data_IF_834938954162
#
_entry.id   IF_834938954162
#
_cell.length_a   1.000
_cell.length_b   1.000
_cell.length_c   1.000
_cell.angle_alpha   90.00
_cell.angle_beta   90.00
_cell.angle_gamma   90.00
#
_symmetry.space_group_name_H-M   'P 1'
#
loop_
_entity.id
_entity.type
_entity.pdbx_description
1 polymer ?
#
# COMPACT_ATOMS: atom_id res chain seq x y z
N UNK A 1 8.84 16.75 6.05
CA UNK A 1 7.10 17.39 5.49
C UNK A 1 7.06 16.69 3.80
N UNK A 2 5.67 15.76 3.13
CA UNK A 2 6.12 15.12 1.81
C UNK A 2 5.37 16.37 1.10
N UNK A 3 6.37 16.22 -0.18
CA UNK A 3 5.61 17.24 -1.17
C UNK A 3 4.38 17.11 -1.69
N UNK A 4 3.70 16.55 -2.09
CA UNK A 4 2.08 16.37 -2.03
C UNK A 4 1.52 16.46 -0.57
N UNK A 5 0.11 17.41 -0.64
CA UNK A 5 -0.35 17.57 0.49
C UNK A 5 -1.69 16.33 0.78
N UNK A 6 -2.28 15.89 -0.08
CA UNK A 6 -2.24 14.31 0.37
C UNK A 6 -1.92 13.72 1.05
N UNK A 7 -0.53 13.67 1.19
CA UNK A 7 0.43 12.20 1.28
C UNK A 7 0.41 13.13 2.87
N UNK A 8 0.77 14.44 3.45
CA UNK A 8 1.04 15.09 4.81
C UNK A 8 -0.50 14.82 5.34
N UNK A 9 -1.64 15.16 4.85
CA UNK A 9 -2.86 14.95 5.28
C UNK A 9 -3.25 13.22 5.83
N UNK A 10 -2.65 12.03 5.66
CA UNK A 10 -2.05 10.94 5.70
C UNK A 10 -1.39 10.46 6.84
N UNK A 11 -0.47 11.41 6.64
CA UNK A 11 0.47 11.38 7.60
C UNK A 11 0.18 11.95 9.02
N UNK A 12 -0.62 13.16 8.97
CA UNK A 12 -1.00 13.57 10.08
C UNK A 12 -2.11 12.67 10.88
N UNK A 13 -2.66 12.23 9.85
CA UNK A 13 -4.32 11.49 10.23
C UNK A 13 -3.60 10.43 10.77
N UNK A 14 -2.76 9.93 10.91
CA UNK A 14 -1.69 8.52 11.54
C UNK A 14 -1.01 8.92 12.26
N UNK A 15 -0.59 9.79 12.61
CA UNK A 15 0.43 10.77 13.63
C UNK A 15 -0.69 10.62 15.02
N UNK A 16 -2.35 11.18 15.01
CA UNK A 16 -3.18 11.71 15.53
C UNK A 16 -3.31 10.37 16.21
N UNK A 17 -3.59 9.09 15.64
CA UNK A 17 -3.73 7.99 15.94
C UNK A 17 -2.51 7.22 16.41
N UNK A 18 -1.48 7.96 16.94
CA UNK A 18 -0.12 7.69 17.20
C UNK A 18 0.60 5.91 16.70
N UNK A 19 0.48 5.98 15.49
CA UNK A 19 1.33 5.36 14.61
C UNK A 19 2.77 6.04 14.55
N UNK A 20 3.48 4.81 15.14
CA UNK A 20 4.87 5.54 15.03
C UNK A 20 5.29 5.71 13.59
N UNK A 21 6.45 6.68 14.08
CA UNK A 21 7.00 7.11 12.65
C UNK A 21 7.60 6.26 11.37
N UNK A 22 8.36 5.23 11.55
CA UNK A 22 8.57 4.00 11.03
C UNK A 22 7.40 3.22 10.12
N UNK A 23 6.29 3.04 10.41
CA UNK A 23 4.73 2.65 10.55
C UNK A 23 4.09 4.09 9.07
N UNK A 24 3.97 4.81 9.91
CA UNK A 24 3.78 5.92 8.82
C UNK A 24 4.79 6.30 7.66
N UNK A 25 5.93 6.18 7.57
CA UNK A 25 7.01 6.33 6.50
C UNK A 25 6.94 4.73 5.61
N UNK A 26 6.64 3.66 5.83
CA UNK A 26 6.01 2.36 5.35
C UNK A 26 5.10 2.94 4.50
N UNK A 27 3.84 2.99 5.58
CA UNK A 27 2.40 3.42 4.35
C UNK A 27 2.54 4.18 3.79
N UNK A 28 3.20 5.75 3.47
CA UNK A 28 2.84 6.63 3.00
C UNK A 28 4.06 6.21 1.50
N UNK A 29 5.03 5.48 1.65
CA UNK A 29 5.53 4.56 0.76
C UNK A 29 4.82 3.90 -0.37
N UNK A 30 3.83 2.52 0.63
CA UNK A 30 2.84 2.02 -0.43
C UNK A 30 1.70 2.69 -1.15
N UNK A 31 1.43 3.58 -0.77
CA UNK A 31 0.33 5.15 -0.94
C UNK A 31 1.02 5.29 -2.12
N UNK A 32 1.99 5.51 -1.66
CA UNK A 32 2.54 6.72 -2.83
C UNK A 32 2.93 5.39 -4.40
N UNK A 33 3.49 4.07 -3.98
CA UNK A 33 3.47 3.52 -5.06
C UNK A 33 2.25 2.90 -5.82
N UNK A 34 1.12 2.99 -4.95
CA UNK A 34 -0.09 2.39 -5.57
C UNK A 34 -0.87 3.68 -6.56
N UNK A 35 -0.54 5.18 -6.40
CA UNK A 35 -0.83 6.03 -7.24
C UNK A 35 0.30 6.38 -8.58
N UNK A 36 1.26 5.66 -8.26
CA UNK A 36 2.70 5.67 -9.62
C UNK A 36 1.68 4.42 -10.36
N UNK A 37 1.29 3.31 -9.55
CA UNK A 37 0.72 2.20 -10.68
C UNK A 37 -0.45 2.71 -11.44
N UNK A 38 -1.20 3.10 -10.77
CA UNK A 38 -2.56 3.45 -11.59
C UNK A 38 -1.98 5.12 -11.97
N UNK A 39 -1.13 5.64 -12.80
CA UNK A 39 -1.00 6.64 -13.83
C UNK A 39 -1.06 7.89 -12.75
N UNK A 40 -0.52 7.86 -12.04
CA UNK A 40 -1.14 9.38 -10.79
C UNK A 40 -2.75 9.56 -10.89
N UNK A 41 -3.66 8.47 -10.89
CA UNK A 41 -4.96 8.94 -10.65
C UNK A 41 -5.28 9.13 -8.99
N UNK A 42 -5.97 10.06 -8.58
CA UNK A 42 -6.28 10.65 -7.64
C UNK A 42 -6.72 8.83 -6.85
N UNK A 43 -6.72 8.44 -5.76
CA UNK A 43 -7.08 7.23 -4.83
C UNK A 43 -8.74 7.38 -4.64
N UNK A 44 -9.61 8.39 -4.93
CA UNK A 44 -10.57 8.71 -4.24
C UNK A 44 -11.65 8.17 -5.64
N UNK A 45 -10.61 8.47 -6.99
CA UNK A 45 -11.45 7.89 -7.96
C UNK A 45 -10.95 6.11 -8.27
N UNK A 46 -10.37 5.53 -7.31
CA UNK A 46 -10.21 4.21 -7.34
C UNK A 46 -10.67 3.44 -6.14
N UNK A 47 -11.11 2.23 -6.86
CA UNK A 47 -11.68 1.04 -5.74
C UNK A 47 -10.98 0.21 -5.42
N UNK A 48 -11.63 -1.47 -5.15
CA UNK A 48 -11.16 -2.35 -5.34
C UNK A 48 -10.43 -3.18 -5.87
N UNK A 49 -10.81 -2.83 -7.27
CA UNK A 49 -10.23 -3.45 -8.67
C UNK A 49 -8.75 -2.85 -9.02
N UNK A 50 -8.62 -1.65 -9.12
CA UNK A 50 -7.55 -1.15 -8.42
C UNK A 50 -6.33 -1.45 -7.47
N UNK A 51 -7.12 -1.39 -6.33
CA UNK A 51 -6.13 -2.46 -5.27
C UNK A 51 -5.69 -3.71 -5.05
N UNK A 52 -6.52 -4.48 -5.88
CA UNK A 52 -6.52 -5.72 -6.51
C UNK A 52 -5.76 -6.11 -7.19
N UNK A 53 -5.40 -5.10 -8.48
CA UNK A 53 -4.55 -5.14 -9.62
C UNK A 53 -3.08 -4.67 -9.12
N UNK A 54 -2.91 -3.77 -8.38
CA UNK A 54 -1.61 -3.06 -7.30
C UNK A 54 -1.49 -4.28 -6.52
N UNK A 55 -2.21 -5.24 -5.67
CA UNK A 55 -1.29 -6.64 -4.91
C UNK A 55 -1.04 -7.35 -5.66
N UNK A 56 -1.43 -7.91 -6.93
CA UNK A 56 -1.39 -8.80 -7.89
C UNK A 56 0.00 -8.43 -8.19
N UNK A 57 0.24 -7.50 -9.01
CA UNK A 57 1.64 -6.75 -9.37
C UNK A 57 2.30 -7.07 -8.53
N UNK A 58 2.54 -6.25 -7.02
CA UNK A 58 3.59 -6.60 -6.14
C UNK A 58 3.38 -8.14 -6.40
N UNK A 59 2.81 -9.31 -5.70
CA UNK A 59 2.74 -10.51 -6.03
C UNK A 59 3.45 -11.06 -6.56
N UNK A 60 3.33 -10.50 -8.01
CA UNK A 60 4.12 -11.44 -9.33
C UNK A 60 5.68 -10.34 -9.41
N UNK A 61 6.22 -9.30 -8.96
CA UNK A 61 7.12 -8.63 -9.15
C UNK A 61 8.10 -9.24 -7.89
N UNK A 62 7.59 -9.83 -6.55
CA UNK A 62 8.28 -10.16 -5.80
C UNK A 62 8.46 -11.60 -5.93
N UNK A 63 7.67 -12.34 -6.77
CA UNK A 63 8.03 -13.78 -7.08
C UNK A 63 9.14 -13.69 -8.34
N UNK A 64 9.06 -12.48 -9.45
CA UNK A 64 10.21 -12.81 -9.65
C UNK A 64 11.33 -12.14 -9.15
N UNK A 65 11.10 -11.00 -8.12
CA UNK A 65 12.06 -10.75 -7.50
C UNK A 65 12.82 -11.79 -6.10
N UNK A 66 12.30 -12.99 -6.37
CA UNK A 66 12.11 -14.24 -5.21
C UNK A 66 13.45 -15.00 -6.03
N UNK A 67 14.68 -14.68 -5.62
CA UNK A 67 15.46 -15.56 -5.23
C UNK A 67 15.93 -15.53 -3.86
N UNK A 68 14.69 -14.35 -3.50
CA UNK A 68 14.45 -14.76 -1.92
C UNK A 68 13.46 -14.97 -1.40
N UNK A 69 13.56 -16.73 -1.09
CA UNK A 69 12.90 -17.57 0.13
C UNK A 69 12.01 -16.31 0.98
N UNK A 70 11.02 -15.94 1.19
CA UNK A 70 10.61 -14.99 2.44
C UNK A 70 9.29 -14.26 2.29
N UNK A 71 8.02 -15.29 1.64
CA UNK A 71 6.99 -14.39 1.88
C UNK A 71 6.44 -12.66 2.04
N UNK A 72 5.21 -12.74 1.13
CA UNK A 72 4.58 -11.53 0.70
C UNK A 72 3.30 -10.92 2.11
N UNK A 73 4.30 -11.26 3.16
CA UNK A 73 3.05 -11.13 4.33
C UNK A 73 3.02 -9.57 5.00
N UNK A 74 3.70 -8.43 4.79
CA UNK A 74 3.65 -7.41 4.98
C UNK A 74 3.39 -6.22 4.27
N UNK A 75 2.17 -6.55 3.65
CA UNK A 75 1.60 -4.71 2.94
C UNK A 75 0.93 -4.00 3.88
N UNK A 76 1.35 -3.50 4.62
CA UNK A 76 0.04 -2.65 5.72
C UNK A 76 -1.22 -2.06 4.56
N UNK A 77 -1.21 -2.12 3.34
CA UNK A 77 -2.37 -1.76 2.77
C UNK A 77 -3.47 -2.89 3.06
N UNK A 78 -3.30 -3.91 3.72
CA UNK A 78 -4.05 -5.41 3.72
C UNK A 78 -5.14 -4.60 4.82
N UNK A 79 -4.36 -3.56 5.79
CA UNK A 79 -5.26 -3.43 7.31
C UNK A 79 -6.27 -1.84 6.64
N UNK A 80 -6.24 -1.59 5.62
CA UNK A 80 -7.06 -0.82 5.41
C UNK A 80 -8.18 -0.74 4.60
N UNK A 81 -7.91 -1.95 3.86
CA UNK A 81 -9.32 -2.90 2.92
C UNK A 81 -8.97 -4.12 3.68
N UNK A 82 -10.28 -4.39 4.47
CA UNK A 82 -10.30 -5.55 5.63
C UNK A 82 -11.29 -6.68 4.75
N UNK A 83 -12.54 -5.97 3.34
CA UNK A 83 -12.95 -6.98 3.13
C UNK A 83 -12.94 -7.75 1.45
N UNK A 84 -11.24 -8.28 1.37
CA UNK A 84 -10.71 -8.72 0.07
C UNK A 84 -9.52 -9.66 0.49
N UNK A 85 -9.04 -10.18 1.57
CA UNK A 85 -7.91 -10.77 1.95
C UNK A 85 -7.97 -12.18 2.51
N UNK A 86 -8.82 -12.84 2.32
CA UNK A 86 -9.46 -14.14 2.05
C UNK A 86 -8.57 -15.17 1.33
N UNK A 87 -7.97 -14.38 0.18
CA UNK A 87 -7.28 -15.25 -1.24
C UNK A 87 -6.28 -15.31 -1.30
N UNK A 88 -5.48 -15.93 -0.38
CA UNK A 88 -3.86 -16.26 -0.58
C UNK A 88 -3.76 -17.39 0.41
N UNK A 89 -4.39 -18.56 0.13
CA UNK A 89 -3.78 -19.93 0.18
C UNK A 89 -2.46 -20.39 -0.96
N UNK A 90 -1.34 -19.75 -0.53
CA UNK A 90 -0.21 -20.75 -1.27
C UNK A 90 0.93 -20.72 -0.39
#
# INVERSE_FOLDING_TARGET
MYRSPFLNSVAEFMLVRRYNKRTIKSYIAWIKAFIIFNNQRHPKAMGGREVEAFLTHLAVKRTVSSSTQGVAAYSPLSKFFPDNVEYIHI
#
